data_IF_990572370639
#
_entry.id   IF_990572370639
#
_cell.length_a   1.000
_cell.length_b   1.000
_cell.length_c   1.000
_cell.angle_alpha   90.00
_cell.angle_beta   90.00
_cell.angle_gamma   90.00
#
_symmetry.space_group_name_H-M   'P 1'
#
loop_
_entity.id
_entity.type
_entity.pdbx_description
1 polymer ?
#
# COMPACT_ATOMS: atom_id res chain seq x y z
N UNK A 1 84.65 55.79 25.29
CA UNK A 1 84.81 54.78 26.25
C UNK A 1 82.98 54.82 25.57
N UNK A 2 82.94 53.76 24.79
CA UNK A 2 81.67 53.28 24.00
C UNK A 2 80.46 52.31 24.35
N UNK A 3 80.07 51.92 24.76
CA UNK A 3 79.33 51.17 25.41
C UNK A 3 78.49 50.18 24.26
N UNK A 4 78.43 49.10 24.34
CA UNK A 4 78.01 48.19 23.01
C UNK A 4 76.60 47.73 23.91
N UNK A 5 75.77 48.03 23.47
CA UNK A 5 74.41 47.31 23.23
C UNK A 5 73.96 45.87 22.71
N UNK A 6 73.60 45.05 23.87
CA UNK A 6 73.51 43.62 23.44
C UNK A 6 72.07 43.26 22.80
N UNK A 7 71.93 43.27 21.60
CA UNK A 7 70.40 43.05 21.34
C UNK A 7 69.82 41.54 21.65
N UNK A 8 69.17 41.53 22.46
CA UNK A 8 68.35 40.15 23.15
C UNK A 8 67.70 39.51 21.89
N UNK A 9 68.21 39.10 21.27
CA UNK A 9 66.92 38.42 20.03
C UNK A 9 65.78 37.55 20.87
N UNK A 10 64.67 37.82 21.02
CA UNK A 10 63.37 37.08 21.67
C UNK A 10 62.90 36.20 20.63
N UNK A 11 63.16 34.89 20.60
CA UNK A 11 62.28 33.56 19.68
C UNK A 11 60.93 34.00 19.95
N UNK A 12 59.59 34.77 18.76
CA UNK A 12 58.55 34.73 19.07
C UNK A 12 58.09 33.43 19.34
N UNK A 13 57.06 33.09 19.84
CA UNK A 13 56.44 32.15 20.83
C UNK A 13 56.16 31.02 18.97
N UNK A 14 56.41 29.61 18.70
CA UNK A 14 56.43 28.74 17.57
C UNK A 14 54.88 28.34 17.56
N UNK A 15 54.14 28.87 16.22
CA UNK A 15 52.87 28.74 16.21
C UNK A 15 52.57 27.20 16.01
N UNK A 16 51.46 26.74 17.04
CA UNK A 16 51.11 25.39 17.35
C UNK A 16 50.87 24.91 15.85
N UNK A 17 51.78 23.69 15.89
CA UNK A 17 51.69 22.77 14.53
C UNK A 17 50.03 22.20 14.56
N UNK A 18 49.41 22.22 13.73
CA UNK A 18 47.89 22.39 13.17
C UNK A 18 48.09 20.81 13.65
N UNK A 19 47.65 19.40 13.87
CA UNK A 19 47.27 18.54 14.58
C UNK A 19 45.96 18.07 13.62
N UNK A 20 46.66 18.00 12.11
CA UNK A 20 45.29 17.88 10.81
C UNK A 20 44.89 16.12 10.93
N UNK A 21 45.37 15.67 11.41
CA UNK A 21 45.41 13.95 11.69
C UNK A 21 44.73 13.48 12.78
N UNK A 22 44.62 14.29 14.01
CA UNK A 22 43.47 14.17 15.06
C UNK A 22 42.48 14.98 14.45
N UNK A 23 42.43 16.07 14.13
CA UNK A 23 41.18 17.02 13.53
C UNK A 23 40.60 15.73 12.35
N UNK A 24 41.29 15.33 11.21
CA UNK A 24 40.95 14.20 10.47
C UNK A 24 40.09 12.83 11.12
N UNK A 25 40.86 12.65 12.25
CA UNK A 25 40.04 11.15 13.09
C UNK A 25 38.68 11.81 13.60
N UNK A 26 39.08 13.03 14.10
CA UNK A 26 37.73 13.29 14.76
C UNK A 26 36.39 13.41 14.23
N UNK A 27 36.74 14.16 12.89
CA UNK A 27 35.58 14.17 11.99
C UNK A 27 35.33 12.61 11.54
N UNK A 28 36.39 11.82 11.11
CA UNK A 28 35.53 10.51 10.64
C UNK A 28 35.05 9.57 11.50
N UNK A 29 35.35 9.91 12.95
CA UNK A 29 34.44 9.22 14.32
C UNK A 29 33.64 9.79 14.39
N UNK A 30 32.99 11.22 13.88
CA UNK A 30 31.40 11.99 14.17
C UNK A 30 31.03 11.46 12.35
N UNK A 31 31.26 11.82 11.48
CA UNK A 31 30.91 10.91 10.70
C UNK A 31 30.54 9.67 10.17
N UNK A 32 30.52 8.90 11.17
CA UNK A 32 30.90 6.71 11.15
C UNK A 32 29.69 6.80 11.91
N UNK A 33 29.73 7.78 13.24
CA UNK A 33 28.90 8.01 14.43
C UNK A 33 27.56 8.56 13.60
N UNK A 34 27.29 10.02 13.53
CA UNK A 34 26.29 9.85 12.63
C UNK A 34 25.69 9.17 11.44
N UNK A 35 26.59 8.33 10.57
CA UNK A 35 25.70 7.80 9.59
C UNK A 35 25.22 6.31 10.18
N UNK A 36 25.81 5.79 11.31
CA UNK A 36 25.51 4.83 11.75
C UNK A 36 23.65 5.31 12.64
N UNK A 37 23.62 6.35 13.31
CA UNK A 37 22.62 7.06 13.74
C UNK A 37 21.14 7.28 12.58
N UNK A 38 21.81 7.76 11.20
CA UNK A 38 21.08 7.51 10.45
C UNK A 38 20.37 6.05 10.21
N UNK A 39 21.30 5.06 10.04
CA UNK A 39 20.78 4.13 9.54
C UNK A 39 20.02 3.26 10.36
N UNK A 40 20.24 3.12 11.81
CA UNK A 40 19.64 3.01 13.04
C UNK A 40 18.12 3.37 12.80
N UNK A 41 17.84 4.83 12.25
CA UNK A 41 16.67 5.29 12.79
C UNK A 41 15.90 5.01 11.50
N UNK A 42 16.70 4.65 10.05
CA UNK A 42 15.92 4.57 9.05
C UNK A 42 15.47 2.33 9.47
N UNK A 43 16.30 1.83 9.70
CA UNK A 43 16.03 0.39 10.35
C UNK A 43 14.89 0.84 11.00
N UNK A 44 14.64 1.14 12.09
CA UNK A 44 13.78 1.62 13.62
C UNK A 44 12.41 2.10 12.65
N UNK A 45 12.45 2.71 11.68
CA UNK A 45 11.39 3.38 10.68
C UNK A 45 10.54 2.26 10.01
N UNK A 46 11.80 1.51 9.03
CA UNK A 46 10.95 0.75 7.96
C UNK A 46 10.69 -0.59 9.49
N UNK A 47 11.12 -0.93 10.45
CA UNK A 47 10.54 -2.16 11.04
C UNK A 47 9.37 -1.63 11.97
N UNK A 48 9.08 -0.19 12.06
CA UNK A 48 7.50 0.28 12.54
C UNK A 48 6.68 0.10 11.43
N UNK A 49 7.13 0.51 9.86
CA UNK A 49 6.18 0.72 8.85
C UNK A 49 5.69 -0.69 8.63
N UNK A 50 6.75 -1.92 9.08
CA UNK A 50 6.18 -3.32 8.14
C UNK A 50 5.28 -3.63 9.57
N UNK A 51 5.10 -3.00 10.80
CA UNK A 51 3.94 -3.79 11.62
C UNK A 51 3.07 -2.73 11.66
N UNK A 52 2.94 -1.53 11.86
CA UNK A 52 1.88 -0.34 12.06
C UNK A 52 0.73 -1.01 11.58
N UNK A 53 -0.47 -0.40 12.45
CA UNK A 53 -1.76 -0.96 11.75
C UNK A 53 -2.70 0.19 12.46
N UNK A 54 -3.99 0.53 12.33
CA UNK A 54 -4.61 1.40 13.20
C UNK A 54 -5.27 0.45 14.36
N UNK A 55 -5.92 0.99 15.16
CA UNK A 55 -6.08 0.63 16.53
C UNK A 55 -7.39 0.37 16.36
N UNK A 56 -7.24 -1.14 16.60
CA UNK A 56 -9.00 -1.75 17.07
C UNK A 56 -10.14 -1.14 17.75
N UNK A 57 -9.78 -0.26 18.61
CA UNK A 57 -10.58 0.56 19.24
C UNK A 57 -11.35 1.54 18.85
N UNK A 58 -10.52 2.01 17.46
CA UNK A 58 -11.11 2.84 16.49
C UNK A 58 -11.58 1.80 15.10
N UNK A 59 -11.17 1.34 14.80
CA UNK A 59 -11.40 0.38 13.32
C UNK A 59 -11.31 -0.98 13.73
N UNK A 60 -12.05 -2.06 14.52
CA UNK A 60 -12.50 -2.85 15.10
C UNK A 60 -12.52 -4.67 14.04
N UNK A 61 -13.00 -3.85 12.66
CA UNK A 61 -12.59 -4.99 11.37
C UNK A 61 -11.90 -4.58 10.70
N UNK A 62 -11.15 -5.53 10.79
CA UNK A 62 -9.57 -5.43 9.90
C UNK A 62 -9.26 -6.16 9.06
N UNK A 63 -8.80 -6.10 8.11
CA UNK A 63 -8.08 -7.21 7.03
C UNK A 63 -7.00 -7.39 6.14
N UNK A 64 -6.47 -8.20 5.65
CA UNK A 64 -5.71 -7.96 4.70
C UNK A 64 -5.35 -8.09 2.73
N UNK A 65 -4.87 -7.42 2.15
CA UNK A 65 -5.20 -7.61 0.75
C UNK A 65 -3.97 -8.82 0.52
N UNK A 66 -4.25 -9.63 -0.64
CA UNK A 66 -3.33 -10.52 -0.97
C UNK A 66 -3.50 -11.03 -2.56
N UNK A 67 -2.31 -11.12 -3.15
CA UNK A 67 -2.16 -11.92 -4.48
C UNK A 67 -0.98 -12.60 -4.58
N UNK A 68 -0.87 -13.32 -5.70
CA UNK A 68 0.14 -14.22 -5.91
C UNK A 68 1.67 -13.89 -5.66
N UNK A 69 1.80 -12.65 -5.73
CA UNK A 69 3.29 -12.33 -4.93
C UNK A 69 3.52 -12.93 -3.77
N UNK A 70 2.42 -13.15 -2.59
CA UNK A 70 2.33 -13.22 -1.32
C UNK A 70 2.65 -15.22 -1.42
N UNK A 71 2.44 -15.85 -2.45
CA UNK A 71 3.12 -16.70 -2.65
C UNK A 71 2.40 -17.76 -1.72
N UNK A 72 2.52 -18.77 -0.87
CA UNK A 72 1.87 -19.75 -0.64
C UNK A 72 1.39 -19.44 0.86
N UNK A 73 0.10 -18.77 1.40
CA UNK A 73 -0.30 -17.92 2.24
C UNK A 73 -0.68 -19.12 3.59
N UNK A 74 -0.27 -19.11 4.45
CA UNK A 74 -0.74 -19.45 5.62
C UNK A 74 -1.98 -18.73 6.76
N UNK A 75 -3.26 -19.34 5.79
CA UNK A 75 -4.19 -18.76 6.55
C UNK A 75 -4.27 -18.55 7.98
N UNK A 76 -3.94 -19.75 9.09
CA UNK A 76 -4.13 -19.81 10.07
C UNK A 76 -3.18 -18.82 10.84
N UNK A 77 -2.24 -18.11 10.12
CA UNK A 77 -1.12 -17.29 10.52
C UNK A 77 -1.72 -15.84 10.52
N UNK A 78 -2.08 -15.57 9.28
CA UNK A 78 -3.28 -13.99 8.87
C UNK A 78 -3.83 -14.11 9.71
N UNK A 79 -5.25 -14.89 9.91
CA UNK A 79 -5.90 -14.92 10.81
C UNK A 79 -5.14 -14.61 12.40
N UNK A 80 -4.34 -15.19 13.25
CA UNK A 80 -4.05 -14.92 14.36
C UNK A 80 -2.99 -13.62 14.15
N UNK A 81 -2.94 -13.55 12.88
CA UNK A 81 -2.37 -11.48 13.11
C UNK A 81 -3.58 -10.65 12.94
N UNK A 82 -4.78 -11.25 13.27
CA UNK A 82 -6.04 -10.63 13.57
C UNK A 82 -6.58 -10.09 11.85
N UNK A 83 -6.47 -10.61 11.35
CA UNK A 83 -7.60 -10.36 9.98
C UNK A 83 -8.36 -10.78 10.31
N UNK A 84 -10.15 -10.43 10.01
CA UNK A 84 -10.80 -10.84 10.15
C UNK A 84 -11.42 -11.33 8.80
N UNK A 85 -10.68 -10.24 7.67
CA UNK A 85 -11.29 -10.51 6.22
C UNK A 85 -9.91 -10.11 5.45
N UNK A 86 -10.00 -10.68 4.50
CA UNK A 86 -9.17 -10.96 3.35
C UNK A 86 -10.07 -10.17 1.88
N UNK A 87 -9.48 -9.25 1.60
CA UNK A 87 -9.04 -9.38 -0.24
C UNK A 87 -8.46 -9.85 -1.13
N UNK A 88 -8.74 -10.35 -2.43
CA UNK A 88 -7.60 -11.22 -2.75
C UNK A 88 -7.68 -10.85 -4.28
N UNK A 89 -6.49 -10.83 -4.85
CA UNK A 89 -6.84 -10.31 -6.62
C UNK A 89 -7.42 -11.92 -7.21
N UNK A 90 -8.30 -11.50 -7.65
CA UNK A 90 -8.70 -12.66 -8.64
C UNK A 90 -8.50 -12.45 -10.16
N UNK A 91 -8.74 -10.86 -10.98
CA UNK A 91 -8.39 -11.00 -12.05
C UNK A 91 -7.51 -9.45 -12.49
N UNK A 92 -7.30 -9.65 -13.84
CA UNK A 92 -6.46 -8.31 -14.28
C UNK A 92 -6.90 -7.80 -15.56
N UNK A 93 -7.51 -6.82 -15.59
CA UNK A 93 -7.98 -6.63 -17.06
C UNK A 93 -8.89 -8.14 -17.70
N UNK A 94 -8.76 -8.12 -19.13
CA UNK A 94 -9.64 -8.63 -19.87
C UNK A 94 -9.15 -9.98 -20.08
N UNK A 95 -7.99 -11.03 -19.83
CA UNK A 95 -7.07 -11.35 -19.80
C UNK A 95 -6.58 -12.74 -18.73
N UNK A 96 -6.25 -12.34 -17.73
CA UNK A 96 -4.71 -12.56 -16.57
C UNK A 96 -5.88 -12.35 -15.42
N UNK A 97 -6.27 -13.71 -14.61
CA UNK A 97 -6.12 -14.08 -13.67
C UNK A 97 -4.82 -14.51 -12.59
N UNK A 98 -5.27 -13.89 -11.29
CA UNK A 98 -3.99 -14.43 -10.19
C UNK A 98 -4.22 -16.06 -10.05
N UNK A 99 -2.92 -16.70 -10.48
CA UNK A 99 -3.30 -18.15 -10.35
C UNK A 99 -3.24 -18.79 -8.89
N UNK A 100 -3.02 -17.72 -7.58
CA UNK A 100 -3.18 -18.48 -5.97
C UNK A 100 -4.57 -18.22 -6.00
N UNK A 101 -5.60 -17.35 -6.71
CA UNK A 101 -7.15 -17.07 -6.39
C UNK A 101 -8.06 -18.12 -5.85
N UNK A 102 -7.88 -19.44 -6.80
CA UNK A 102 -9.18 -20.04 -5.97
C UNK A 102 -8.14 -21.20 -5.15
N UNK A 103 -6.45 -21.21 -4.81
CA UNK A 103 -6.50 -21.48 -3.54
C UNK A 103 -6.48 -21.27 -2.36
N UNK A 104 -6.43 -19.41 -2.37
CA UNK A 104 -6.47 -18.62 -1.46
C UNK A 104 -7.66 -18.31 -1.07
N UNK A 105 -9.08 -18.28 -1.53
CA UNK A 105 -10.47 -18.29 -1.27
C UNK A 105 -10.72 -19.84 -0.40
N UNK A 106 -10.16 -20.63 -0.57
CA UNK A 106 -10.18 -22.11 -0.25
C UNK A 106 -9.74 -21.96 1.30
N UNK A 107 -8.44 -21.11 1.13
CA UNK A 107 -7.67 -21.20 2.15
C UNK A 107 -8.24 -20.26 3.75
N UNK A 108 -8.55 -19.39 3.27
CA UNK A 108 -9.28 -18.24 3.71
C UNK A 108 -10.32 -18.84 4.59
N UNK A 109 -11.35 -19.30 3.56
CA UNK A 109 -13.10 -19.63 4.16
C UNK A 109 -12.22 -20.95 5.23
N UNK A 110 -11.74 -22.16 4.83
CA UNK A 110 -10.97 -23.10 6.26
C UNK A 110 -10.53 -22.05 7.47
N UNK A 111 -10.02 -21.09 7.14
CA UNK A 111 -9.29 -20.54 8.46
C UNK A 111 -10.49 -19.64 9.18
N UNK A 112 -11.79 -19.42 8.62
CA UNK A 112 -12.49 -18.77 8.84
C UNK A 112 -12.55 -17.30 8.90
N UNK A 113 -11.82 -17.15 7.75
CA UNK A 113 -11.37 -15.66 7.17
C UNK A 113 -12.54 -15.49 5.69
N UNK A 114 -13.08 -14.22 6.54
CA UNK A 114 -14.30 -13.62 5.22
C UNK A 114 -13.32 -13.18 4.06
N UNK A 115 -13.90 -13.43 3.03
CA UNK A 115 -13.35 -13.27 1.30
C UNK A 115 -13.82 -12.25 0.68
N UNK A 116 -13.56 -11.32 -0.13
CA UNK A 116 -14.03 -10.74 -1.08
C UNK A 116 -12.65 -10.61 -2.62
N UNK A 117 -13.57 -10.77 -3.76
CA UNK A 117 -12.48 -10.85 -4.92
C UNK A 117 -12.26 -9.24 -5.24
N UNK A 118 -10.94 -8.73 -5.79
CA UNK A 118 -10.50 -8.06 -6.52
C UNK A 118 -10.26 -7.91 -7.92
N UNK A 119 -10.91 -7.05 -8.59
CA UNK A 119 -10.62 -7.14 -10.14
C UNK A 119 -9.29 -5.99 -10.19
N UNK A 120 -8.65 -6.13 -10.95
CA UNK A 120 -7.28 -4.81 -11.35
C UNK A 120 -8.10 -4.29 -13.08
N UNK A 121 -8.55 -3.19 -12.99
CA UNK A 121 -9.15 -2.89 -13.94
C UNK A 121 -8.21 -1.84 -15.12
N UNK A 122 -8.52 -2.46 -16.31
CA UNK A 122 -7.52 -2.35 -17.76
C UNK A 122 -8.44 -1.47 -18.24
N UNK A 123 -7.36 -0.02 -18.26
CA UNK A 123 -8.44 0.97 -18.83
C UNK A 123 -8.47 1.25 -20.89
N UNK A 124 -7.53 0.45 -21.15
CA UNK A 124 -7.09 -0.32 -22.71
C UNK A 124 -7.91 -1.05 -23.03
N UNK A 125 -8.91 -2.30 -21.77
CA UNK A 125 -9.86 -3.25 -22.53
C UNK A 125 -11.41 -2.49 -22.76
N UNK A 126 -12.15 -3.53 -22.95
CA UNK A 126 -13.47 -3.11 -22.98
C UNK A 126 -13.83 -3.87 -21.58
N UNK A 127 -15.22 -2.87 -21.19
CA UNK A 127 -15.74 -3.65 -19.82
C UNK A 127 -15.99 -4.45 -20.10
N UNK A 128 -16.68 -5.46 -20.79
CA UNK A 128 -18.04 -6.46 -21.61
C UNK A 128 -16.53 -7.54 -20.65
N UNK A 129 -15.25 -7.25 -22.08
CA UNK A 129 -14.35 -8.56 -21.80
C UNK A 129 -13.78 -8.61 -20.51
N UNK A 130 -13.30 -7.88 -19.76
CA UNK A 130 -13.07 -7.58 -18.28
C UNK A 130 -13.67 -8.43 -17.54
N UNK A 131 -15.46 -8.02 -17.42
CA UNK A 131 -16.41 -8.52 -16.72
C UNK A 131 -16.51 -10.14 -17.31
N UNK A 132 -16.41 -10.33 -18.32
CA UNK A 132 -16.14 -11.68 -18.58
C UNK A 132 -15.11 -12.37 -18.41
N UNK A 133 -14.20 -11.81 -17.76
CA UNK A 133 -12.74 -12.30 -17.47
C UNK A 133 -12.76 -12.76 -15.78
N UNK A 134 -13.34 -11.81 -14.81
CA UNK A 134 -13.93 -11.53 -13.98
C UNK A 134 -14.96 -13.04 -13.87
N UNK A 135 -16.45 -13.19 -14.17
CA UNK A 135 -17.13 -13.99 -14.04
C UNK A 135 -16.96 -15.45 -14.11
N UNK A 136 -15.88 -15.92 -15.45
CA UNK A 136 -15.49 -16.71 -15.36
C UNK A 136 -14.30 -17.13 -14.33
N UNK A 137 -13.58 -16.65 -13.89
CA UNK A 137 -12.17 -16.97 -12.59
C UNK A 137 -13.10 -16.89 -11.66
N UNK A 138 -14.60 -16.01 -10.78
CA UNK A 138 -14.73 -15.80 -9.57
C UNK A 138 -15.55 -16.66 -8.99
N UNK A 139 -16.06 -17.39 -8.55
CA UNK A 139 -17.55 -18.07 -7.97
C UNK A 139 -18.35 -17.34 -7.53
N UNK A 140 -19.35 -17.27 -8.05
CA UNK A 140 -20.56 -16.80 -7.01
C UNK A 140 -20.66 -17.65 -5.87
N UNK A 141 -20.54 -16.84 -4.51
CA UNK A 141 -20.59 -17.34 -3.04
C UNK A 141 -21.97 -16.43 -2.16
N UNK A 142 -22.33 -16.47 -1.45
CA UNK A 142 -23.03 -15.88 -1.17
C UNK A 142 -22.45 -15.33 0.02
N UNK A 143 -21.41 -15.75 0.68
CA UNK A 143 -21.04 -15.36 1.89
C UNK A 143 -19.90 -14.51 1.58
N UNK A 144 -19.06 -14.48 0.19
CA UNK A 144 -18.17 -13.89 -0.08
C UNK A 144 -18.94 -12.20 0.12
N UNK A 145 -17.88 -11.38 0.65
CA UNK A 145 -17.83 -9.82 0.27
C UNK A 145 -17.77 -9.08 -0.96
N UNK A 146 -18.15 -8.09 -0.94
CA UNK A 146 -18.74 -7.16 -2.05
C UNK A 146 -17.12 -7.80 -3.18
N UNK A 147 -17.33 -7.54 -4.34
CA UNK A 147 -16.32 -7.58 -5.65
C UNK A 147 -15.76 -6.22 -5.31
N UNK A 148 -14.21 -5.75 -5.19
CA UNK A 148 -13.66 -4.73 -5.23
C UNK A 148 -12.57 -4.19 -6.12
N UNK A 149 -13.47 -3.08 -7.58
CA UNK A 149 -12.54 -2.99 -8.42
C UNK A 149 -11.45 -1.61 -7.79
N UNK A 150 -10.26 -2.01 -8.52
CA UNK A 150 -9.02 -1.39 -8.39
C UNK A 150 -8.96 -0.69 -9.51
N UNK A 151 -8.57 0.42 -9.29
CA UNK A 151 -8.48 1.91 -10.32
C UNK A 151 -7.38 2.34 -10.10
N UNK A 152 -6.17 2.05 -10.80
CA UNK A 152 -4.79 2.81 -10.93
C UNK A 152 -4.28 2.36 -12.13
N UNK A 153 -3.05 3.35 -12.83
CA UNK A 153 -2.69 3.48 -13.96
C UNK A 153 -1.90 2.26 -14.16
N UNK A 154 -1.47 1.72 -15.62
CA UNK A 154 -0.94 0.58 -15.61
C UNK A 154 -0.15 1.04 -16.99
N UNK A 155 1.35 1.14 -16.92
CA UNK A 155 2.24 1.47 -18.00
C UNK A 155 1.95 1.12 -19.59
N UNK A 156 1.43 -0.18 -19.40
CA UNK A 156 1.16 -0.88 -20.43
C UNK A 156 -0.33 -0.30 -21.50
N UNK A 157 -0.93 0.70 -20.50
CA UNK A 157 -1.99 1.22 -21.18
C UNK A 157 -1.72 3.17 -20.94
N UNK A 158 -1.16 3.55 -22.46
CA UNK A 158 -0.41 4.74 -22.47
C UNK A 158 -1.38 5.55 -22.88
N UNK A 159 -2.65 5.70 -23.93
CA UNK A 159 -3.95 5.83 -23.96
C UNK A 159 -4.53 5.68 -22.64
N UNK A 160 -4.99 6.62 -22.18
CA UNK A 160 -5.94 6.88 -21.24
C UNK A 160 -7.18 7.53 -22.10
N UNK A 161 -8.39 7.02 -21.79
CA UNK A 161 -9.94 7.45 -22.49
C UNK A 161 -10.54 8.84 -21.24
N UNK A 162 -10.91 9.60 -22.13
CA UNK A 162 -12.02 10.73 -21.19
C UNK A 162 -12.39 10.10 -20.41
N UNK A 163 -12.94 10.72 -19.08
CA UNK A 163 -13.63 10.70 -18.32
C UNK A 163 -15.47 9.86 -18.03
N UNK A 164 -15.53 10.85 -19.44
CA UNK A 164 -17.39 10.29 -19.94
C UNK A 164 -16.74 9.23 -20.52
N UNK A 165 -15.87 8.55 -21.04
CA UNK A 165 -15.91 7.17 -21.71
C UNK A 165 -15.72 6.36 -20.06
N UNK A 166 -14.89 6.36 -19.65
CA UNK A 166 -14.11 5.55 -18.41
C UNK A 166 -15.27 5.49 -17.55
N UNK A 167 -16.39 6.17 -17.13
CA UNK A 167 -17.58 6.41 -16.35
C UNK A 167 -18.36 5.17 -16.75
N UNK A 168 -18.79 5.41 -18.17
CA UNK A 168 -19.58 4.67 -18.64
C UNK A 168 -18.69 3.29 -18.88
N UNK A 169 -18.30 2.77 -19.26
CA UNK A 169 -17.47 1.51 -19.13
C UNK A 169 -17.12 1.10 -17.76
N UNK A 170 -17.00 2.10 -16.87
CA UNK A 170 -17.07 1.53 -15.35
C UNK A 170 -18.33 0.97 -15.02
N UNK A 171 -19.08 1.65 -15.41
CA UNK A 171 -20.63 1.31 -15.30
C UNK A 171 -20.85 -0.01 -15.31
N UNK A 172 -20.95 -0.51 -16.82
CA UNK A 172 -20.98 -1.41 -17.46
C UNK A 172 -20.54 -2.43 -16.61
N UNK A 173 -19.39 -2.51 -16.56
CA UNK A 173 -18.36 -3.76 -15.54
C UNK A 173 -18.97 -3.65 -14.60
N UNK A 174 -19.31 -3.16 -13.72
CA UNK A 174 -19.72 -2.66 -12.51
C UNK A 174 -21.23 -3.94 -12.50
N UNK A 175 -21.62 -3.35 -13.54
CA UNK A 175 -23.35 -3.61 -13.25
C UNK A 175 -23.27 -5.28 -14.21
N UNK A 176 -22.01 -5.81 -14.59
CA UNK A 176 -22.36 -7.22 -14.87
C UNK A 176 -21.66 -7.82 -13.66
N UNK A 177 -20.74 -7.17 -13.02
CA UNK A 177 -20.04 -8.37 -12.15
C UNK A 177 -20.85 -8.02 -10.78
N UNK A 178 -21.95 -7.05 -10.62
CA UNK A 178 -22.71 -7.22 -9.32
C UNK A 178 -23.65 -7.99 -9.89
N UNK A 179 -24.36 -8.61 -11.05
CA UNK A 179 -25.19 -9.17 -11.27
C UNK A 179 -25.00 -10.72 -11.39
N UNK A 180 -23.59 -10.68 -11.26
CA UNK A 180 -22.76 -12.08 -11.21
C UNK A 180 -22.73 -12.13 -9.73
N UNK A 181 -22.51 -11.26 -8.57
CA UNK A 181 -21.93 -11.72 -7.18
C UNK A 181 -23.54 -11.43 -6.53
N UNK A 182 -24.27 -10.64 -6.70
CA UNK A 182 -25.79 -10.61 -6.26
C UNK A 182 -25.15 -9.33 -5.24
N UNK A 183 -24.46 -8.73 -5.41
CA UNK A 183 -24.02 -7.69 -4.02
C UNK A 183 -23.64 -6.54 -4.99
N UNK A 184 -23.81 -5.15 -4.57
CA UNK A 184 -22.97 -4.17 -5.02
C UNK A 184 -21.63 -3.94 -4.67
N UNK A 185 -20.65 -3.46 -5.19
CA UNK A 185 -19.05 -3.63 -5.66
C UNK A 185 -18.20 -2.48 -4.47
N UNK A 186 -17.36 -2.44 -4.50
CA UNK A 186 -16.27 -1.11 -4.00
C UNK A 186 -15.60 -0.70 -5.12
N UNK A 187 -15.15 0.54 -4.85
CA UNK A 187 -14.63 1.31 -6.02
C UNK A 187 -13.69 1.57 -4.85
N UNK A 188 -11.69 1.49 -5.58
CA UNK A 188 -10.77 1.65 -5.38
C UNK A 188 -10.08 2.19 -5.83
N UNK A 189 -10.32 3.69 -5.96
CA UNK A 189 -8.81 4.75 -7.26
C UNK A 189 -8.19 4.86 -5.92
N UNK A 190 -6.72 4.80 -6.83
CA UNK A 190 -5.77 5.21 -6.31
C UNK A 190 -5.99 7.05 -6.00
N UNK A 191 -5.24 7.62 -5.40
CA UNK A 191 -4.98 8.66 -5.32
C UNK A 191 -4.81 9.61 -7.00
N UNK A 192 -4.08 9.41 -7.69
CA UNK A 192 -3.85 9.68 -8.84
C UNK A 192 -4.51 9.54 -9.71
N UNK A 193 -5.32 8.45 -9.75
CA UNK A 193 -6.59 8.31 -10.55
C UNK A 193 -7.57 9.00 -10.39
N UNK A 194 -7.92 9.27 -9.00
CA UNK A 194 -9.32 9.69 -8.81
C UNK A 194 -9.04 11.29 -8.91
N UNK A 195 -7.93 11.76 -8.63
CA UNK A 195 -7.63 13.57 -9.22
C UNK A 195 -8.02 13.83 -10.51
N UNK A 196 -7.78 13.21 -11.29
CA UNK A 196 -8.03 12.79 -12.43
C UNK A 196 -9.47 12.42 -13.12
N UNK A 197 -10.22 11.74 -12.35
CA UNK A 197 -11.45 11.03 -13.39
C UNK A 197 -12.69 11.08 -12.41
N UNK A 198 -12.34 11.67 -11.21
CA UNK A 198 -13.20 12.07 -10.11
C UNK A 198 -14.12 10.29 -9.85
N UNK A 199 -13.34 9.50 -9.41
CA UNK A 199 -14.35 7.94 -9.94
C UNK A 199 -15.61 8.21 -8.73
N UNK A 200 -15.26 8.71 -7.69
CA UNK A 200 -16.35 8.18 -6.11
C UNK A 200 -17.24 9.20 -6.62
N UNK A 201 -16.87 10.77 -7.08
CA UNK A 201 -18.17 11.29 -7.48
C UNK A 201 -19.06 11.24 -8.79
N UNK A 202 -18.67 10.12 -9.91
CA UNK A 202 -18.91 9.74 -10.90
C UNK A 202 -19.82 8.43 -10.71
N UNK A 203 -19.39 7.56 -10.01
CA UNK A 203 -19.66 6.28 -9.65
C UNK A 203 -20.12 5.72 -7.73
N UNK A 204 -21.48 6.12 -8.07
CA UNK A 204 -22.29 6.01 -6.73
C UNK A 204 -22.09 4.14 -6.04
N UNK A 205 -21.28 4.05 -5.44
CA UNK A 205 -20.69 3.03 -4.81
C UNK A 205 -19.39 3.53 -3.43
N UNK A 206 -19.29 2.41 -2.81
CA UNK A 206 -18.71 2.35 -1.85
C UNK A 206 -17.06 2.44 -2.04
N UNK A 207 -16.80 3.36 -1.52
CA UNK A 207 -15.53 3.66 -1.50
C UNK A 207 -14.65 3.34 -0.73
N UNK A 208 -13.35 2.22 -1.22
CA UNK A 208 -11.77 2.03 -0.75
C UNK A 208 -11.18 3.04 -0.91
N UNK A 209 -10.33 3.67 -0.19
CA UNK A 209 -9.59 4.70 -0.29
C UNK A 209 -8.00 3.72 -0.28
N UNK A 210 -6.98 4.77 -0.44
CA UNK A 210 -5.71 4.21 -0.23
C UNK A 210 -4.75 5.10 0.37
N UNK A 211 -3.92 4.87 1.19
CA UNK A 211 -2.76 6.01 1.96
C UNK A 211 -2.16 5.26 3.32
N UNK A 212 -1.27 5.00 3.05
CA UNK A 212 -0.23 4.76 3.86
C UNK A 212 -0.26 5.30 4.88
N UNK A 213 -0.20 5.01 6.65
CA UNK A 213 -0.51 5.35 7.74
C UNK A 213 -1.52 6.80 8.02
N UNK A 214 -2.40 7.37 7.36
CA UNK A 214 -2.52 8.04 7.96
C UNK A 214 -4.39 8.16 6.51
N UNK A 215 -5.38 8.76 7.80
CA UNK A 215 -6.62 8.23 6.61
C UNK A 215 -6.43 8.69 5.46
N UNK A 216 -7.11 8.39 4.68
CA UNK A 216 -7.50 9.08 2.76
C UNK A 216 -8.43 10.14 3.59
N UNK A 217 -8.04 11.52 2.71
CA UNK A 217 -8.76 12.96 2.95
C UNK A 217 -8.80 13.12 0.93
N UNK A 218 -8.94 12.34 0.52
CA UNK A 218 -9.41 12.03 -1.27
C UNK A 218 -11.04 11.89 -1.10
N UNK A 219 -11.44 11.90 -2.45
CA UNK A 219 -12.77 10.97 -2.76
C UNK A 219 -13.70 12.08 -2.66
N UNK A 220 -15.19 11.56 -3.08
CA UNK A 220 -16.25 12.97 -3.14
C UNK A 220 -17.13 12.39 -1.78
N UNK A 221 -16.87 11.31 -1.36
CA UNK A 221 -17.56 11.17 -0.51
C UNK A 221 -16.72 10.45 0.92
N UNK A 222 -17.40 10.00 1.95
CA UNK A 222 -16.75 9.46 3.26
C UNK A 222 -16.32 7.85 2.66
N UNK A 223 -14.75 7.50 2.99
CA UNK A 223 -14.90 5.84 2.69
C UNK A 223 -15.17 4.79 3.59
N UNK A 224 -15.83 3.65 3.26
CA UNK A 224 -15.85 2.72 3.65
C UNK A 224 -14.76 1.89 4.55
N UNK A 225 -13.98 1.83 4.01
CA UNK A 225 -12.52 1.16 3.59
C UNK A 225 -11.57 2.08 3.31
N UNK A 226 -10.15 1.57 4.32
CA UNK A 226 -9.08 2.26 4.12
C UNK A 226 -8.42 0.94 3.97
N UNK A 227 -7.04 1.22 3.02
CA UNK A 227 -6.10 0.26 3.03
C UNK A 227 -4.80 1.41 3.81
N UNK A 228 -4.33 1.13 5.16
CA UNK A 228 -3.88 1.98 5.98
C UNK A 228 -2.64 1.55 5.62
N UNK A 229 -1.96 0.43 5.42
CA UNK A 229 -0.50 -0.08 4.94
C UNK A 229 -0.28 -0.66 4.40
N UNK A 230 0.79 -0.23 3.22
CA UNK A 230 1.11 -1.66 1.92
C UNK A 230 2.42 -2.16 2.37
N UNK A 231 2.89 -1.77 3.36
CA UNK A 231 4.24 -2.55 3.75
C UNK A 231 4.34 -3.40 5.25
N UNK A 232 2.62 -3.70 5.38
CA UNK A 232 3.18 -4.60 6.41
C UNK A 232 3.56 -6.00 6.48
N UNK A 233 4.51 -6.57 7.31
CA UNK A 233 4.61 -7.64 6.97
C UNK A 233 4.51 -8.64 8.30
N UNK A 234 3.64 -10.00 7.75
CA UNK A 234 2.98 -11.17 8.37
C UNK A 234 3.50 -12.56 7.91
N UNK A 235 3.51 -13.01 9.16
CA UNK A 235 3.80 -14.64 9.06
C UNK A 235 3.02 -15.02 8.38
N UNK A 236 3.40 -15.76 7.28
CA UNK A 236 2.24 -16.67 6.89
C UNK A 236 2.19 -16.08 5.36
N UNK A 237 2.54 -15.16 4.84
CA UNK A 237 2.80 -14.54 3.64
C UNK A 237 3.78 -14.16 3.34
N UNK A 238 4.37 -14.22 2.11
CA UNK A 238 5.45 -13.85 1.68
C UNK A 238 5.36 -12.81 1.02
N UNK A 239 6.80 -11.17 1.59
CA UNK A 239 6.49 -10.02 0.95
C UNK A 239 6.07 -8.82 1.84
N UNK A 240 5.24 -8.21 1.25
CA UNK A 240 4.42 -7.30 2.03
C UNK A 240 2.65 -7.73 1.45
N UNK A 241 2.08 -7.46 2.80
CA UNK A 241 0.32 -7.24 2.02
C UNK A 241 0.03 -5.60 2.56
N UNK A 242 -1.02 -5.46 1.92
CA UNK A 242 -2.34 -4.04 2.20
C UNK A 242 -2.95 -4.68 3.67
N UNK A 243 -2.45 -3.82 4.60
CA UNK A 243 -3.50 -3.87 5.77
C UNK A 243 -4.63 -2.60 6.02
N UNK A 244 -6.11 -3.39 6.17
CA UNK A 244 -7.24 -2.89 5.93
C UNK A 244 -7.54 -2.67 7.22
N UNK A 245 -8.78 -1.52 6.69
CA UNK A 245 -9.48 -1.39 8.27
C UNK A 245 -10.95 -0.75 7.45
N UNK A 246 -11.85 -1.01 8.65
CA UNK A 246 -13.17 -0.33 8.02
C UNK A 246 -14.02 0.47 8.93
N UNK A 247 -14.44 1.50 8.80
CA UNK A 247 -15.01 2.13 9.31
C UNK A 247 -15.65 2.01 10.21
N UNK A 248 -16.30 2.28 11.56
CA UNK A 248 -17.44 1.58 12.02
C UNK A 248 -18.94 2.07 11.64
N UNK A 249 -18.81 3.23 10.95
CA UNK A 249 -19.97 3.73 10.24
C UNK A 249 -19.90 3.21 9.07
N UNK A 250 -19.04 2.50 8.55
CA UNK A 250 -19.06 2.19 6.90
C UNK A 250 -19.35 0.48 6.92
N UNK A 251 -20.62 0.19 6.21
CA UNK A 251 -20.94 -0.83 5.64
C UNK A 251 -20.19 -1.37 3.79
N UNK A 252 -19.55 -2.53 4.02
CA UNK A 252 -18.98 -3.22 3.04
C UNK A 252 -19.55 -4.72 2.85
N UNK A 253 -20.82 -4.92 3.64
CA UNK A 253 -21.56 -6.29 3.71
C UNK A 253 -22.44 -6.37 2.13
#
# INVERSE_FOLDING_TARGET
MATRAIKSGGKGPAKPKRDWRGALLRLLKRTGALLLLILLAVGLALWWAARWAPARDQYPWQGVTIDATNGQVHWGSIKAAGADFAYIVATNGADRADPMFARNIKGAAAAGVQFGPIHRYDLCRLATDQAANFIRHVPRQADALPAAVWLDYDDRCPDRPTRALLLSELATFLAQIEAHMGKPSLVAPSPAFEADYHVTNGIARTAWLRRDFFAPDYGAHPWAMWQANDYMRISGADGTVGWNVVRPDGDIK
#
